data_IF_330066941753
#
_entry.id   IF_330066941753
#
_cell.length_a   1.000
_cell.length_b   1.000
_cell.length_c   1.000
_cell.angle_alpha   90.00
_cell.angle_beta   90.00
_cell.angle_gamma   90.00
#
_symmetry.space_group_name_H-M   'P 1'
#
loop_
_entity.id
_entity.type
_entity.pdbx_description
1 polymer ?
#
# COMPACT_ATOMS: atom_id res chain seq x y z
N UNK A 1 7.36 -12.13 -3.71
CA UNK A 1 7.89 -11.32 -2.84
C UNK A 1 7.31 -9.88 -1.95
N UNK A 2 7.25 -9.67 -1.04
CA UNK A 2 6.55 -9.01 -0.21
C UNK A 2 7.64 -7.20 -0.46
N UNK A 3 7.51 -6.09 -0.37
CA UNK A 3 7.74 -5.05 -0.43
C UNK A 3 7.18 -4.23 0.60
N UNK A 4 8.32 -3.68 1.32
CA UNK A 4 7.34 -2.71 2.27
C UNK A 4 7.97 -1.46 2.99
N UNK A 5 7.25 -0.36 2.77
CA UNK A 5 8.00 0.79 3.01
C UNK A 5 6.72 1.81 3.17
N UNK A 6 6.76 3.30 3.41
CA UNK A 6 5.71 4.62 3.45
C UNK A 6 5.67 4.78 2.18
N UNK A 7 4.26 4.81 1.86
CA UNK A 7 3.32 4.72 0.42
C UNK A 7 4.20 5.92 -0.43
N UNK A 8 4.52 7.00 -0.01
CA UNK A 8 5.09 7.89 -1.32
C UNK A 8 6.69 7.25 -2.04
N UNK A 9 7.35 5.95 -1.10
CA UNK A 9 8.43 5.93 -1.18
C UNK A 9 7.99 4.53 -1.88
N UNK A 10 7.15 4.18 -2.27
CA UNK A 10 7.09 2.78 -2.96
C UNK A 10 6.42 2.70 -4.21
N UNK A 11 5.64 3.94 -3.97
CA UNK A 11 4.29 4.22 -5.45
C UNK A 11 4.93 5.66 -5.77
N UNK A 12 5.28 6.70 -5.42
CA UNK A 12 5.57 8.11 -6.08
C UNK A 12 7.25 7.99 -6.15
N UNK A 13 7.86 8.26 -5.58
CA UNK A 13 9.69 7.57 -6.07
C UNK A 13 10.18 7.22 -7.22
N UNK A 14 9.75 5.64 -6.64
CA UNK A 14 9.96 4.75 -7.34
C UNK A 14 8.95 4.46 -8.69
N UNK A 15 8.15 5.31 -9.58
CA UNK A 15 7.25 4.96 -10.48
C UNK A 15 7.26 4.65 -11.68
N UNK A 16 8.46 5.32 -12.27
CA UNK A 16 8.91 4.55 -13.14
C UNK A 16 9.59 2.64 -13.34
N UNK A 17 10.10 2.49 -12.11
CA UNK A 17 10.45 1.23 -12.16
C UNK A 17 9.21 0.29 -11.61
N UNK A 18 8.10 0.83 -11.45
CA UNK A 18 6.59 0.20 -10.44
C UNK A 18 6.00 0.12 -11.97
N UNK A 19 5.90 0.68 -12.84
CA UNK A 19 5.35 0.76 -13.86
C UNK A 19 6.01 -0.18 -15.06
N UNK A 20 7.20 0.01 -15.09
CA UNK A 20 8.05 -0.89 -15.99
C UNK A 20 8.41 -2.26 -15.19
N UNK A 21 8.78 -2.54 -14.60
CA UNK A 21 9.47 -3.44 -14.02
C UNK A 21 7.98 -4.66 -12.88
N UNK A 22 7.02 -3.75 -12.44
CA UNK A 22 6.38 -4.81 -11.62
C UNK A 22 4.91 -4.72 -13.05
N UNK A 23 4.51 -3.74 -12.89
CA UNK A 23 3.12 -3.52 -13.96
C UNK A 23 3.06 -4.27 -15.27
N UNK A 24 4.19 -3.77 -15.64
CA UNK A 24 3.91 -4.18 -17.24
C UNK A 24 4.53 -5.27 -17.78
N UNK A 25 5.43 -5.79 -16.59
CA UNK A 25 6.00 -7.20 -16.51
C UNK A 25 4.96 -8.42 -15.56
N UNK A 26 4.13 -7.85 -14.88
CA UNK A 26 3.13 -8.63 -14.40
C UNK A 26 3.57 -9.73 -13.81
N UNK A 27 4.33 -9.45 -12.59
CA UNK A 27 5.80 -10.09 -11.72
C UNK A 27 4.80 -10.05 -10.56
N UNK A 28 4.48 -11.57 -9.93
CA UNK A 28 4.22 -11.69 -8.88
C UNK A 28 4.95 -11.25 -7.58
N UNK A 29 4.83 -9.64 -7.45
CA UNK A 29 5.12 -9.10 -6.28
C UNK A 29 4.10 -8.10 -5.51
N UNK A 30 4.09 -8.25 -4.04
CA UNK A 30 3.05 -7.50 -3.43
C UNK A 30 4.00 -6.44 -2.72
N UNK A 31 3.04 -5.22 -3.18
CA UNK A 31 3.38 -3.70 -2.47
C UNK A 31 2.59 -3.38 -1.19
N UNK A 32 3.61 -2.95 0.09
CA UNK A 32 2.34 -2.99 0.90
C UNK A 32 3.27 -1.51 1.77
N UNK A 33 2.34 -0.63 1.31
CA UNK A 33 2.70 1.52 1.80
C UNK A 33 2.10 1.50 2.70
N UNK A 34 2.97 2.23 3.69
CA UNK A 34 1.95 2.39 4.93
C UNK A 34 2.34 3.77 5.37
N UNK A 35 1.86 4.17 6.23
CA UNK A 35 1.63 5.53 6.73
C UNK A 35 1.76 6.92 6.07
N UNK A 36 1.36 7.96 6.47
CA UNK A 36 1.65 9.29 5.70
C UNK A 36 2.03 10.27 6.64
N UNK A 37 3.24 10.97 6.70
CA UNK A 37 3.66 11.49 7.43
C UNK A 37 3.54 13.19 6.51
N UNK A 38 2.36 13.93 6.42
CA UNK A 38 2.24 15.33 6.06
C UNK A 38 3.21 16.69 6.57
N UNK A 39 3.27 15.90 7.90
CA UNK A 39 4.29 16.84 8.95
C UNK A 39 5.69 16.71 8.70
N UNK A 40 6.21 15.89 7.86
CA UNK A 40 7.65 15.91 7.18
C UNK A 40 7.93 16.53 6.21
N UNK A 41 6.90 16.61 5.38
CA UNK A 41 6.71 17.44 4.29
C UNK A 41 6.36 16.63 2.99
N UNK A 42 6.47 17.41 1.98
CA UNK A 42 6.17 16.93 0.79
C UNK A 42 6.35 14.85 0.45
N UNK A 43 7.87 14.84 0.52
CA UNK A 43 8.55 13.71 0.74
C UNK A 43 7.69 12.93 1.11
N UNK A 44 7.15 12.82 2.16
CA UNK A 44 6.90 11.78 2.91
C UNK A 44 5.64 11.97 3.31
N UNK A 45 4.50 12.34 1.88
CA UNK A 45 3.24 12.66 2.05
C UNK A 45 2.26 12.19 0.63
N UNK A 46 1.47 10.72 0.48
CA UNK A 46 1.10 10.80 -0.96
C UNK A 46 0.23 12.07 -1.48
N UNK A 47 -0.17 11.70 -2.52
CA UNK A 47 -0.62 12.74 -3.33
C UNK A 47 -2.14 12.27 -3.17
N UNK A 48 -2.20 11.11 -4.24
CA UNK A 48 -3.49 10.40 -4.59
C UNK A 48 -3.07 9.15 -4.94
N UNK A 49 -2.55 8.13 -3.68
CA UNK A 49 -2.64 6.99 -3.99
C UNK A 49 -3.45 6.00 -4.68
N UNK A 50 -4.70 5.93 -4.72
CA UNK A 50 -6.01 5.78 -5.16
C UNK A 50 -5.93 5.52 -6.85
N UNK A 51 -5.86 7.38 -7.30
CA UNK A 51 -5.94 8.09 -8.56
C UNK A 51 -4.63 6.99 -8.81
N UNK A 52 -3.27 6.93 -8.63
CA UNK A 52 -2.16 6.94 -9.28
C UNK A 52 -2.28 5.40 -9.19
N UNK A 53 -2.20 4.21 -8.56
CA UNK A 53 -2.55 3.04 -8.65
C UNK A 53 -3.99 2.45 -9.85
N UNK A 54 -4.71 3.32 -10.26
CA UNK A 54 -5.72 3.11 -11.01
C UNK A 54 -4.91 3.61 -12.86
N UNK A 55 -3.91 3.84 -12.65
CA UNK A 55 -2.92 4.06 -13.90
C UNK A 55 -2.92 2.52 -14.23
N UNK A 56 -2.28 1.50 -12.85
CA UNK A 56 -1.34 0.07 -13.57
C UNK A 56 -2.70 -1.02 -13.73
N UNK A 57 -2.98 -1.08 -14.92
CA UNK A 57 -4.01 -2.39 -14.71
C UNK A 57 -3.70 -3.31 -14.68
N UNK A 58 -1.91 -3.89 -14.67
CA UNK A 58 -2.31 -5.36 -14.21
C UNK A 58 -2.14 -5.27 -12.50
N UNK A 59 -1.84 -4.35 -11.88
CA UNK A 59 -1.83 -4.45 -10.71
C UNK A 59 -3.03 -3.98 -9.96
N UNK A 60 -3.45 -5.24 -8.87
CA UNK A 60 -4.46 -5.31 -8.03
C UNK A 60 -4.16 -4.30 -6.99
N UNK A 61 -5.15 -3.73 -6.40
CA UNK A 61 -5.31 -2.07 -5.59
C UNK A 61 -5.87 -2.79 -4.32
N UNK A 62 -5.85 -2.13 -3.12
CA UNK A 62 -6.71 -2.83 -1.88
C UNK A 62 -6.30 -1.98 -0.58
N UNK A 63 -7.13 -1.04 -0.19
CA UNK A 63 -7.32 0.52 0.49
C UNK A 63 -8.36 0.19 1.81
N UNK A 64 -7.69 -1.49 2.39
CA UNK A 64 -8.38 -1.26 3.47
C UNK A 64 -8.99 -0.21 4.76
N UNK A 65 -9.45 -0.36 5.50
CA UNK A 65 -10.27 0.98 6.67
C UNK A 65 -9.84 0.60 7.87
N UNK A 66 -9.72 -0.84 8.39
CA UNK A 66 -9.59 -1.01 9.19
C UNK A 66 -8.97 -2.80 9.38
N UNK A 67 -8.80 -3.45 10.91
CA UNK A 67 -8.07 -4.65 10.66
C UNK A 67 -8.48 -5.49 10.18
N UNK A 68 -9.47 -5.75 10.00
CA UNK A 68 -10.58 -6.73 9.55
C UNK A 68 -10.58 -6.93 7.89
N UNK A 69 -10.64 -5.89 7.33
CA UNK A 69 -10.72 -5.42 5.78
C UNK A 69 -8.99 -5.45 5.25
N UNK A 70 -8.38 -5.16 6.09
CA UNK A 70 -7.02 -5.41 6.06
C UNK A 70 -6.07 -7.16 5.93
N UNK A 71 -6.85 -7.90 6.82
CA UNK A 71 -6.76 -9.50 7.07
C UNK A 71 -7.42 -10.02 5.87
N UNK A 72 -8.54 -9.46 5.33
CA UNK A 72 -9.19 -9.93 4.50
C UNK A 72 -8.18 -9.80 3.02
N UNK A 73 -7.95 -8.44 2.67
CA UNK A 73 -7.07 -7.85 1.40
C UNK A 73 -5.78 -8.79 1.69
N UNK A 74 -5.14 -8.69 2.39
CA UNK A 74 -3.62 -9.34 2.41
C UNK A 74 -3.78 -10.75 1.97
N UNK A 75 -5.39 -11.44 2.28
CA UNK A 75 -5.52 -13.13 1.92
C UNK A 75 -5.44 -12.94 0.48
N UNK A 76 -6.48 -12.10 0.15
CA UNK A 76 -6.70 -11.75 -1.51
C UNK A 76 -5.70 -11.50 -2.25
N UNK A 77 -4.48 -10.56 -1.65
CA UNK A 77 -3.18 -10.36 -2.55
C UNK A 77 -2.39 -11.43 -2.35
N UNK A 78 -2.22 -12.48 -1.32
CA UNK A 78 -1.39 -13.69 -0.96
C UNK A 78 -1.62 -14.28 -2.43
N UNK A 79 -3.25 -14.47 -2.61
CA UNK A 79 -3.42 -15.78 -3.81
C UNK A 79 -3.87 -15.46 -4.94
N UNK A 80 -3.51 -13.76 -5.07
CA UNK A 80 -3.63 -13.46 -6.35
C UNK A 80 -2.10 -13.53 -7.34
N UNK A 81 -1.82 -14.51 -8.02
CA UNK A 81 -1.40 -14.49 -8.63
C UNK A 81 0.14 -13.52 -9.72
N UNK A 82 -0.92 -12.51 -9.82
CA UNK A 82 0.06 -11.25 -10.24
C UNK A 82 0.46 -10.05 -9.22
N UNK A 83 0.98 -8.74 -9.79
CA UNK A 83 1.57 -7.99 -8.52
C UNK A 83 -0.15 -7.14 -8.04
N UNK A 84 0.07 -6.83 -6.52
CA UNK A 84 -0.94 -6.33 -5.74
C UNK A 84 -0.30 -5.29 -5.34
N UNK A 85 -1.33 -4.41 -4.65
CA UNK A 85 -0.72 -3.40 -3.75
C UNK A 85 -1.58 -3.00 -2.38
N UNK A 86 -1.26 -2.68 -0.95
CA UNK A 86 -2.24 -2.83 -0.03
C UNK A 86 -1.71 -1.31 0.51
N UNK A 87 -2.53 -0.51 0.74
CA UNK A 87 -2.40 0.75 1.61
C UNK A 87 -2.54 0.39 2.71
N UNK A 88 -1.70 0.51 3.75
CA UNK A 88 -2.32 0.27 5.38
C UNK A 88 -2.23 1.58 6.01
N UNK A 89 -3.17 1.63 6.91
CA UNK A 89 -3.20 2.90 7.67
C UNK A 89 -3.66 2.66 9.04
N UNK A 90 -3.30 3.44 9.80
CA UNK A 90 -3.58 3.24 11.74
C UNK A 90 -5.35 2.53 11.96
N UNK A 91 -5.52 1.48 12.59
CA UNK A 91 -6.62 1.22 12.89
C UNK A 91 -6.69 2.13 14.02
N UNK A 92 -7.82 2.96 13.97
CA UNK A 92 -7.80 3.63 15.37
C UNK A 92 -8.42 3.22 16.64
N UNK A 93 -8.97 2.00 16.31
CA UNK A 93 -9.84 1.13 17.41
C UNK A 93 -8.44 0.54 18.15
N UNK A 94 -7.51 0.19 17.41
CA UNK A 94 -6.46 -0.80 17.88
C UNK A 94 -5.67 0.55 18.63
N UNK A 95 -5.05 1.20 18.11
CA UNK A 95 -4.72 2.37 18.35
C UNK A 95 -5.18 2.59 19.61
N UNK A 96 -6.44 3.36 20.02
CA UNK A 96 -6.76 3.66 21.34
C UNK A 96 -6.95 2.21 22.39
N UNK A 97 -6.90 0.95 21.79
CA UNK A 97 -6.35 0.06 22.28
C UNK A 97 -5.33 0.13 23.03
N UNK A 98 -3.81 0.21 22.07
CA UNK A 98 -2.94 0.07 22.97
C UNK A 98 -2.40 1.70 23.57
N UNK A 99 -3.24 2.14 23.51
CA UNK A 99 -2.86 3.58 24.31
C UNK A 99 -4.03 3.50 25.69
N UNK A 100 -5.11 2.75 25.37
CA UNK A 100 -5.50 2.37 27.09
C UNK A 100 -5.16 1.48 27.95
N UNK A 101 -3.92 0.65 27.41
CA UNK A 101 -3.11 -0.57 28.18
C UNK A 101 -1.96 0.04 28.93
N UNK A 102 -1.69 1.46 28.22
CA UNK A 102 -0.45 2.38 29.01
C UNK A 102 -0.88 3.39 30.51
#
# INVERSE_FOLDING_TARGET
>A
PWVYTITPFLIERPFEQVKLDINQQNVNVKLVGFADYPTLGPTHSETNGKALMKLFKNISSFFPENGDETKQMILKAYNNKGPAFLSLKSDPQLSKSITGIK
#
